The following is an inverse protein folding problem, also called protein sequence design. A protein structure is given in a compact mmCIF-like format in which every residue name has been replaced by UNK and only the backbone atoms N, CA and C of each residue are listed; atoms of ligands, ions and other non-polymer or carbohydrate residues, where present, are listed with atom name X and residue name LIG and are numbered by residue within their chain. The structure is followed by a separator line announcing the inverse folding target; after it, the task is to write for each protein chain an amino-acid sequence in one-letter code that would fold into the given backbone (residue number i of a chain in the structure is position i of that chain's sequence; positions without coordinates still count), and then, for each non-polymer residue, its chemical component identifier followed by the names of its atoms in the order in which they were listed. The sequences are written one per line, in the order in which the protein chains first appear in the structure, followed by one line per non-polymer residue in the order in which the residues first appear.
data_IF_791832542752
#
_entry.id   IF_791832542752
#
_cell.length_a   1.000
_cell.length_b   1.000
_cell.length_c   1.000
_cell.angle_alpha   90.00
_cell.angle_beta   90.00
_cell.angle_gamma   90.00
#
_symmetry.space_group_name_H-M   'P 1'
#
loop_
_entity.id
_entity.type
_entity.pdbx_description
1 polymer ?
#
# COMPACT_ATOMS: atom_id res chain seq x y z
N UNK A 1 -16.74 -23.05 -7.85
CA UNK A 1 -16.51 -21.29 -7.08
C UNK A 1 -16.05 -20.45 -7.00
N UNK A 2 -16.28 -19.05 -6.65
CA UNK A 2 -16.10 -18.13 -7.85
C UNK A 2 -14.96 -17.70 -5.85
N UNK A 3 -13.55 -17.95 -6.40
CA UNK A 3 -12.62 -17.22 -5.24
C UNK A 3 -12.35 -15.95 -4.61
N UNK A 4 -13.02 -15.46 -3.94
CA UNK A 4 -12.68 -13.95 -3.33
C UNK A 4 -11.41 -13.66 -3.75
N UNK A 5 -11.31 -12.43 -4.21
CA UNK A 5 -10.25 -11.86 -4.62
C UNK A 5 -9.62 -11.29 -3.42
N UNK A 6 -8.26 -11.02 -3.06
CA UNK A 6 -7.56 -10.21 -2.12
C UNK A 6 -6.81 -9.47 -2.68
N UNK A 7 -6.80 -8.09 -2.16
CA UNK A 7 -6.07 -6.82 -2.33
C UNK A 7 -5.52 -5.94 -1.13
N UNK A 8 -4.39 -6.00 -1.19
CA UNK A 8 -3.64 -5.29 0.08
C UNK A 8 -3.83 -3.45 -0.68
N UNK A 9 -4.21 -3.09 -0.35
CA UNK A 9 -3.98 -1.55 -0.72
C UNK A 9 -2.98 -0.62 0.44
N UNK A 10 -1.94 0.27 0.12
CA UNK A 10 -1.50 1.50 0.97
C UNK A 10 -1.84 2.17 1.31
N UNK A 11 -1.31 2.92 2.58
CA UNK A 11 -1.99 4.35 2.34
C UNK A 11 -3.62 4.65 2.77
N UNK A 12 -3.93 3.99 3.05
CA UNK A 12 -6.11 3.83 3.52
C UNK A 12 -6.47 4.76 4.42
N UNK A 13 -5.37 6.02 5.30
CA UNK A 13 -5.47 6.37 6.13
C UNK A 13 -7.19 7.73 5.42
N UNK A 14 -6.74 7.96 4.60
CA UNK A 14 -7.72 9.30 3.55
C UNK A 14 -7.43 8.64 2.16
N UNK A 15 -8.67 10.12 1.33
CA UNK A 15 -8.55 10.03 0.09
C UNK A 15 -8.55 8.83 -0.89
N UNK A 16 -7.92 8.59 -1.52
CA UNK A 16 -7.82 8.00 -2.94
C UNK A 16 -8.02 6.03 -1.95
N UNK A 17 -6.91 6.03 -1.70
CA UNK A 17 -6.79 4.60 -0.81
C UNK A 17 -7.49 4.11 -0.10
N UNK A 18 -8.20 5.04 0.87
CA UNK A 18 -9.31 4.77 2.19
C UNK A 18 -10.95 5.00 1.23
N UNK A 19 -11.10 5.43 -0.20
CA UNK A 19 -11.93 5.71 -0.78
C UNK A 19 -11.95 4.08 -0.98
N UNK A 20 -11.26 3.76 -2.56
CA UNK A 20 -11.06 2.74 -3.10
C UNK A 20 -10.99 1.21 -2.09
N UNK A 21 -10.35 1.21 -0.42
CA UNK A 21 -10.26 0.51 0.20
C UNK A 21 -12.10 0.17 0.80
N UNK A 22 -12.85 1.18 0.57
CA UNK A 22 -14.27 1.02 0.89
C UNK A 22 -15.30 0.30 -0.46
N UNK A 23 -15.06 0.63 -1.36
CA UNK A 23 -15.61 0.45 -2.62
C UNK A 23 -15.26 -1.03 -2.70
N UNK A 24 -13.77 -1.34 -3.15
CA UNK A 24 -13.73 -2.75 -2.95
C UNK A 24 -14.56 -3.77 -2.30
N UNK A 25 -14.28 -3.32 -0.96
CA UNK A 25 -14.76 -4.09 0.31
C UNK A 25 -16.18 -4.67 -0.05
N UNK A 26 -17.47 -3.42 -0.89
CA UNK A 26 -18.40 -3.46 -0.65
C UNK A 26 -18.55 -4.41 -2.11
N UNK A 27 -17.82 -4.24 -3.03
CA UNK A 27 -17.89 -5.40 -4.40
C UNK A 27 -17.08 -7.00 -3.89
N UNK A 28 -16.68 -7.18 -2.77
CA UNK A 28 -16.97 -8.18 -2.34
C UNK A 28 -15.42 -8.86 -1.92
N UNK A 29 -14.75 -7.94 -2.72
CA UNK A 29 -12.88 -8.24 -2.07
C UNK A 29 -12.47 -8.50 -1.02
N UNK A 30 -11.53 -9.14 -0.50
CA UNK A 30 -11.31 -9.55 0.79
C UNK A 30 -9.89 -8.04 0.51
N UNK A 31 -10.29 -7.00 1.48
CA UNK A 31 -9.37 -5.82 1.56
C UNK A 31 -8.90 -5.96 2.21
N UNK A 32 -7.31 -5.86 2.43
CA UNK A 32 -6.24 -5.39 3.13
C UNK A 32 -5.82 -3.63 3.50
N UNK A 33 -7.05 -3.12 4.29
CA UNK A 33 -6.62 -1.86 4.69
C UNK A 33 -5.39 -1.43 4.82
N UNK A 34 -4.17 -0.77 4.44
CA UNK A 34 -3.17 -0.21 5.34
C UNK A 34 -3.17 1.09 5.64
N UNK A 35 -2.41 1.10 6.77
CA UNK A 35 -2.01 2.33 6.86
C UNK A 35 -0.98 2.68 8.13
N UNK A 36 -0.19 3.65 8.03
CA UNK A 36 1.36 3.59 8.65
C UNK A 36 0.94 3.84 10.24
N UNK A 37 -0.01 4.76 11.03
CA UNK A 37 -0.26 5.02 11.72
C UNK A 37 -0.98 3.97 13.32
N UNK A 38 -0.70 3.86 13.86
CA UNK A 38 -1.73 2.77 14.52
C UNK A 38 -3.23 3.09 14.62
N UNK A 39 -3.20 4.39 14.94
CA UNK A 39 -4.94 5.08 15.33
C UNK A 39 -5.15 5.25 13.88
N UNK A 40 -4.87 5.67 12.49
CA UNK A 40 -5.27 5.31 11.64
C UNK A 40 -6.13 3.74 11.54
N UNK A 41 -5.39 2.41 11.80
CA UNK A 41 -5.65 1.22 11.71
C UNK A 41 -6.18 0.79 12.30
N UNK A 42 -6.65 1.48 13.78
CA UNK A 42 -7.67 1.02 14.15
C UNK A 42 -9.07 1.50 14.26
N UNK A 43 -9.20 2.72 13.60
CA UNK A 43 -10.50 3.42 12.99
C UNK A 43 -11.05 2.77 11.91
N UNK A 44 -9.47 2.40 10.68
CA UNK A 44 -10.36 1.51 9.70
C UNK A 44 -11.19 0.20 10.14
N UNK A 45 -10.49 -0.75 10.84
CA UNK A 45 -10.70 -1.49 11.92
C UNK A 45 -12.28 -1.09 12.34
N UNK A 46 -12.62 -0.18 13.42
CA UNK A 46 -13.80 0.26 13.24
C UNK A 46 -14.91 0.47 12.25
N UNK A 47 -14.39 0.75 11.08
CA UNK A 47 -15.41 1.02 9.92
C UNK A 47 -15.58 -0.35 9.52
N UNK A 48 -15.19 -1.44 9.70
CA UNK A 48 -15.34 -2.55 9.60
C UNK A 48 -14.76 -3.12 8.40
N UNK A 49 -13.60 -2.48 8.03
CA UNK A 49 -12.32 -2.70 6.87
C UNK A 49 -10.68 -3.97 7.61
N UNK A 50 -10.89 -4.78 7.03
CA UNK A 50 -9.86 -5.38 7.62
C UNK A 50 -8.85 -4.91 7.12
N UNK A 51 -7.70 -4.28 8.28
CA UNK A 51 -6.75 -3.58 8.25
C UNK A 51 -5.33 -3.46 9.52
N UNK A 52 -4.41 -3.12 8.79
CA UNK A 52 -2.96 -3.82 9.02
C UNK A 52 -2.43 -2.18 9.13
N UNK A 53 -0.90 -2.53 10.26
CA UNK A 53 -0.14 -1.12 9.94
C UNK A 53 0.87 -1.59 8.91
N UNK A 54 1.24 -0.49 8.04
CA UNK A 54 2.67 -0.83 6.82
C UNK A 54 2.85 0.24 6.75
N UNK A 55 3.93 0.58 7.35
CA UNK A 55 5.00 1.94 7.04
C UNK A 55 5.73 1.39 5.67
N UNK A 56 5.96 2.14 5.01
CA UNK A 56 6.68 2.11 3.83
C UNK A 56 8.21 2.36 4.28
N UNK A 57 8.59 3.43 4.93
CA UNK A 57 9.68 3.33 5.32
C UNK A 57 10.50 2.23 6.04
N UNK A 58 9.73 1.44 6.84
CA UNK A 58 10.27 0.49 7.34
C UNK A 58 10.07 -0.86 6.72
N UNK A 59 11.08 -1.15 6.42
CA UNK A 59 11.54 -2.88 6.21
C UNK A 59 10.59 -4.31 6.74
N UNK A 60 10.69 -3.77 8.12
CA UNK A 60 10.04 -4.76 9.05
C UNK A 60 8.45 -4.68 9.46
N UNK A 61 8.37 -3.54 9.11
CA UNK A 61 6.44 -3.26 8.69
C UNK A 61 6.03 -3.60 7.75
N UNK A 62 6.76 -3.70 6.34
CA UNK A 62 6.92 -4.23 5.07
C UNK A 62 6.48 -5.49 5.47
N UNK A 63 7.54 -5.97 5.96
CA UNK A 63 7.67 -8.12 5.82
C UNK A 63 6.64 -7.96 6.85
N UNK A 64 6.33 -7.77 7.66
CA UNK A 64 4.84 -7.82 8.66
C UNK A 64 4.05 -7.81 7.95
N UNK A 65 3.30 -6.90 7.35
CA UNK A 65 2.38 -6.59 6.52
C UNK A 65 1.82 -7.47 5.63
N UNK A 66 3.07 -7.81 4.79
CA UNK A 66 3.46 -8.99 3.74
C UNK A 66 2.66 -10.37 4.55
N UNK A 67 3.39 -10.52 5.68
CA UNK A 67 3.19 -12.06 6.49
C UNK A 67 1.51 -12.09 6.75
N UNK A 68 1.11 -11.17 7.02
CA UNK A 68 -0.21 -11.13 8.04
C UNK A 68 -1.04 -11.11 6.79
N UNK A 69 -1.05 -10.61 5.48
CA UNK A 69 -2.04 -10.29 4.44
C UNK A 69 -1.79 -11.95 4.01
N UNK A 70 -0.75 -12.85 3.66
CA UNK A 70 -0.68 -14.24 2.99
C UNK A 70 -1.10 -15.34 4.28
N UNK A 71 -1.02 -15.14 5.72
CA UNK A 71 -1.63 -16.05 6.80
C UNK A 71 -3.31 -15.53 6.42
N UNK A 72 -3.50 -14.81 6.24
CA UNK A 72 -5.10 -14.91 5.91
C UNK A 72 -5.87 -15.26 4.98
N UNK A 73 -4.85 -15.01 3.66
CA UNK A 73 -5.09 -15.60 2.38
C UNK A 73 -4.80 -16.55 1.53
N UNK A 74 -4.46 -17.73 2.45
CA UNK A 74 -3.59 -19.40 2.49
C UNK A 74 -2.90 -18.68 1.63
N UNK A 75 -1.69 -18.04 1.63
CA UNK A 75 -0.42 -17.85 0.90
C UNK A 75 -0.39 -17.20 -0.38
N UNK A 76 -1.81 -16.57 -1.32
CA UNK A 76 -1.82 -16.02 -2.43
C UNK A 76 -2.42 -14.40 -1.72
N UNK A 77 -1.79 -13.72 -2.87
CA UNK A 77 -2.75 -12.17 -3.25
C UNK A 77 -2.51 -12.67 -4.74
N UNK A 78 -4.35 -11.37 -4.72
CA UNK A 78 -4.65 -11.53 -6.22
C UNK A 78 -3.84 -9.72 -6.99
N UNK A 79 -4.48 -9.04 -5.80
CA UNK A 79 -3.92 -7.81 -5.94
C UNK A 79 -3.15 -6.55 -5.19
N UNK A 80 -2.45 -5.94 -5.30
CA UNK A 80 -1.41 -4.71 -4.88
C UNK A 80 -2.02 -3.86 -5.48
N UNK A 81 -2.04 -2.70 -4.79
CA UNK A 81 -2.44 -0.66 -5.08
C UNK A 81 -1.40 -0.25 -4.15
N UNK A 82 -0.44 -0.12 -4.55
CA UNK A 82 0.72 0.80 -4.49
C UNK A 82 0.10 2.40 -4.09
N UNK A 83 -0.98 3.12 -3.18
CA UNK A 83 -1.56 4.47 -3.35
C UNK A 83 -0.11 4.93 -2.14
N UNK A 84 0.13 4.50 -1.38
CA UNK A 84 0.99 5.03 -0.05
C UNK A 84 1.57 6.13 -0.53
N UNK A 85 1.83 6.95 0.10
CA UNK A 85 2.58 8.36 -0.97
C UNK A 85 2.34 9.84 0.06
N UNK A 86 3.34 10.53 0.17
CA UNK A 86 2.98 11.76 0.41
C UNK A 86 3.69 12.96 -0.02
N UNK A 87 3.78 13.56 0.19
CA UNK A 87 3.85 15.08 -0.94
C UNK A 87 5.09 15.98 -0.11
N UNK A 88 6.01 16.46 -0.41
CA UNK A 88 6.78 17.55 0.60
C UNK A 88 6.98 18.55 -0.59
N UNK A 89 6.14 19.80 -0.95
CA UNK A 89 6.07 21.01 -1.35
C UNK A 89 7.84 22.01 -0.59
N UNK A 90 8.06 22.38 -1.58
CA UNK A 90 9.09 23.68 -1.08
C UNK A 90 9.69 23.97 -2.34
N UNK A 91 10.57 24.60 -2.20
CA UNK A 91 11.27 25.85 -2.82
C UNK A 91 13.05 25.25 -2.58
N UNK A 92 13.25 24.67 -3.94
CA UNK A 92 14.84 23.80 -3.92
C UNK A 92 15.46 24.14 -3.16
N UNK A 93 16.06 25.47 -2.45
CA UNK A 93 16.87 26.03 -1.60
C UNK A 93 16.52 25.41 -0.02
N UNK A 94 14.90 25.20 0.29
CA UNK A 94 14.31 24.99 1.30
C UNK A 94 14.18 23.39 1.70
N UNK A 95 14.52 22.77 0.74
CA UNK A 95 14.27 21.07 0.86
C UNK A 95 15.28 20.71 0.95
N UNK A 96 16.04 20.38 2.36
CA UNK A 96 17.21 19.78 2.65
C UNK A 96 17.61 18.13 2.37
N UNK A 97 18.37 17.67 1.87
CA UNK A 97 18.60 16.34 1.81
C UNK A 97 18.04 15.29 2.65
N UNK A 98 17.89 15.49 3.23
CA UNK A 98 17.29 14.43 4.43
C UNK A 98 15.88 14.36 4.41
N UNK A 99 15.09 15.55 4.00
CA UNK A 99 13.91 15.29 4.19
C UNK A 99 13.25 14.75 2.38
N UNK A 100 14.15 15.11 1.60
CA UNK A 100 14.10 14.31 -0.03
C UNK A 100 14.26 12.87 0.21
N UNK A 101 15.57 12.55 1.25
CA UNK A 101 15.95 11.14 1.12
C UNK A 101 14.24 10.71 2.30
N UNK A 102 13.58 10.83 3.00
CA UNK A 102 13.09 10.34 3.68
C UNK A 102 11.39 10.16 2.57
N UNK A 103 11.20 11.41 1.79
CA UNK A 103 9.99 10.85 0.86
C UNK A 103 11.08 10.07 -0.03
N UNK A 104 11.46 9.85 -1.05
CA UNK A 104 12.30 8.68 -1.48
C UNK A 104 11.68 7.19 -0.89
N UNK A 105 12.08 7.41 0.87
CA UNK A 105 12.38 6.04 1.25
C UNK A 105 10.79 5.78 1.21
N UNK A 106 9.49 6.31 1.60
CA UNK A 106 8.30 6.05 1.54
C UNK A 106 7.84 5.98 -0.37
N UNK A 107 8.14 6.65 -0.99
CA UNK A 107 7.65 6.64 -2.10
C UNK A 107 7.84 6.02 -3.22
N UNK A 108 9.22 5.73 -2.87
CA UNK A 108 10.08 4.87 -3.80
C UNK A 108 10.43 3.36 -3.68
N UNK A 109 11.40 3.98 -2.29
CA UNK A 109 12.37 2.70 -2.34
C UNK A 109 11.27 1.22 -1.15
N UNK A 110 10.56 2.06 -0.26
CA UNK A 110 9.65 0.93 0.16
C UNK A 110 8.00 0.45 -0.57
N UNK A 111 8.09 1.31 -1.44
CA UNK A 111 6.97 0.43 -2.65
C UNK A 111 7.53 0.05 -3.38
N UNK A 112 9.00 -0.22 -3.82
CA UNK A 112 9.87 -0.83 -4.56
C UNK A 112 9.64 -2.46 -3.88
N UNK A 113 10.50 -2.28 -2.32
CA UNK A 113 10.68 -3.30 -1.34
C UNK A 113 8.89 -4.38 -1.39
N UNK A 114 8.02 -3.28 -0.97
CA UNK A 114 6.90 -4.09 -1.17
C UNK A 114 6.46 -4.44 -2.21
N UNK A 115 6.54 -3.91 -3.53
CA UNK A 115 5.77 -4.37 -4.79
C UNK A 115 7.46 -5.72 -5.04
N UNK A 116 8.44 -6.07 -4.64
CA UNK A 116 9.13 -7.12 -4.94
C UNK A 116 8.86 -8.34 -3.90
N UNK A 117 8.47 -7.99 -2.97
CA UNK A 117 7.98 -9.18 -1.99
C UNK A 117 6.42 -9.90 -2.50
N UNK A 118 5.73 -8.60 -3.22
CA UNK A 118 4.39 -9.27 -3.41
C UNK A 118 4.67 -10.44 -4.46
N UNK A 119 5.31 -10.01 -5.39
CA UNK A 119 5.94 -10.35 -6.99
C UNK A 119 6.49 -11.67 -6.97
N UNK A 120 7.11 -11.78 -5.90
CA UNK A 120 7.29 -13.19 -5.43
C UNK A 120 6.47 -14.28 -4.93
N UNK A 121 5.18 -13.67 -4.97
CA UNK A 121 4.38 -14.21 -4.20
C UNK A 121 3.35 -14.33 -5.66
N UNK A 122 3.06 -13.41 -6.52
CA UNK A 122 2.20 -13.52 -7.87
C UNK A 122 3.05 -14.47 -9.34
N UNK A 123 4.22 -14.42 -8.73
CA UNK A 123 5.02 -15.56 -9.47
C UNK A 123 4.66 -16.25 -9.40
N UNK A 124 4.70 -17.03 -8.02
CA UNK A 124 4.83 -18.50 -7.53
C UNK A 124 3.19 -19.34 -7.92
N UNK A 125 2.30 -18.24 -7.22
CA UNK A 125 0.60 -18.58 -7.89
C UNK A 125 0.58 -18.36 -9.38
N UNK A 126 1.52 -17.79 -10.07
CA UNK A 126 1.03 -17.85 -11.32
C UNK A 126 0.32 -16.59 -12.26
N UNK A 127 -0.19 -16.00 -11.20
CA UNK A 127 -1.15 -14.76 -11.57
C UNK A 127 -0.81 -13.38 -10.55
N UNK A 128 -1.36 -12.63 -10.98
CA UNK A 128 -1.64 -11.18 -9.78
C UNK A 128 -1.77 -9.62 -10.98
N UNK A 129 -1.98 -8.92 -9.90
CA UNK A 129 -2.20 -7.17 -10.71
C UNK A 129 -1.79 -6.46 -9.43
N UNK A 130 -0.74 -5.49 -10.20
CA UNK A 130 -0.19 -4.59 -9.37
C UNK A 130 -0.44 -3.30 -10.26
N UNK A 131 -1.32 -2.27 -9.27
CA UNK A 131 -1.79 -0.92 -9.56
C UNK A 131 -0.78 -0.12 -9.06
N UNK A 132 -0.27 0.54 -9.43
CA UNK A 132 0.54 2.29 -9.20
C UNK A 132 -0.39 3.19 -9.56
N UNK A 133 -0.43 4.37 -8.36
CA UNK A 133 -0.93 5.56 -8.01
C UNK A 133 -0.07 6.57 -8.67
N UNK A 134 0.26 6.56 -9.63
CA UNK A 134 1.24 7.61 -9.74
C UNK A 134 0.79 9.36 -9.74
N UNK A 135 1.31 10.39 -10.02
CA UNK A 135 0.70 11.49 -10.06
C UNK A 135 0.79 12.54 -11.77
N UNK A 136 -0.34 13.13 -11.94
CA UNK A 136 0.31 13.94 -12.83
C UNK A 136 1.87 15.03 -13.23
N UNK A 137 2.41 15.33 -11.68
CA UNK A 137 3.79 15.46 -11.33
C UNK A 137 4.61 14.74 -12.05
N UNK A 138 4.29 13.50 -11.70
CA UNK A 138 5.20 11.88 -12.38
C UNK A 138 5.51 12.35 -13.69
N UNK A 139 4.97 13.41 -14.18
CA UNK A 139 5.22 13.43 -16.10
C UNK A 139 5.22 14.95 -16.92
N UNK A 140 4.69 15.67 -15.76
CA UNK A 140 4.75 17.18 -15.79
C UNK A 140 6.10 17.74 -16.20
N UNK A 141 6.69 17.41 -15.22
CA UNK A 141 8.16 17.60 -14.89
C UNK A 141 9.25 16.72 -16.02
N UNK A 142 8.96 16.13 -17.19
CA UNK A 142 9.84 15.50 -17.93
C UNK A 142 9.64 16.69 -19.53
#
# INVERSE_FOLDING_TARGET
MNTIKSILITGCSSGIGFYAAQQLHLEGYQVFASARAPEDVERLKQLGLNSLQLDLDDSLSIRNGVLRVLEETGGELHALFNNGAYGLPGAIEDLSRDALRAQFETNVFGTHELTRQVLEIMRKQGYGRIIHNSSILGFAAM
#
